data_IF_777519160658
#
_entry.id   IF_777519160658
#
_cell.length_a   1.000
_cell.length_b   1.000
_cell.length_c   1.000
_cell.angle_alpha   90.00
_cell.angle_beta   90.00
_cell.angle_gamma   90.00
#
_symmetry.space_group_name_H-M   'P 1'
#
loop_
_entity.id
_entity.type
_entity.pdbx_description
1 polymer ?
#
# COMPACT_ATOMS: atom_id res chain seq x y z
N UNK A 1 -65.36 1.79 -21.13
CA UNK A 1 -64.71 2.76 -21.62
C UNK A 1 -63.16 3.44 -21.26
N UNK A 2 -62.21 2.79 -21.46
CA UNK A 2 -61.25 3.39 -20.24
C UNK A 2 -61.00 5.25 -20.62
N UNK A 3 -61.18 5.75 -19.91
CA UNK A 3 -60.59 7.07 -20.40
C UNK A 3 -59.37 7.47 -20.57
N UNK A 4 -58.97 7.66 -21.82
CA UNK A 4 -57.44 8.13 -22.51
C UNK A 4 -57.45 8.94 -22.05
N UNK A 5 -55.95 8.63 -20.98
CA UNK A 5 -55.38 10.24 -19.95
C UNK A 5 -55.01 10.95 -21.39
N UNK A 6 -55.44 12.30 -21.18
CA UNK A 6 -54.85 13.82 -22.05
C UNK A 6 -53.25 13.80 -22.34
N UNK A 7 -53.41 13.38 -23.69
CA UNK A 7 -51.81 13.98 -23.96
C UNK A 7 -51.08 14.20 -23.53
N UNK A 8 -51.33 15.46 -23.02
CA UNK A 8 -50.61 16.62 -21.87
C UNK A 8 -50.15 15.54 -20.77
N UNK A 9 -50.95 14.99 -19.77
CA UNK A 9 -50.17 13.88 -18.91
C UNK A 9 -49.47 12.88 -19.25
N UNK A 10 -49.69 12.38 -19.67
CA UNK A 10 -48.69 11.26 -20.51
C UNK A 10 -47.35 12.39 -20.49
N UNK A 11 -47.44 13.17 -21.46
CA UNK A 11 -46.40 13.77 -21.22
C UNK A 11 -45.62 14.49 -20.66
N UNK A 12 -46.38 14.86 -19.33
CA UNK A 12 -45.44 15.58 -18.20
C UNK A 12 -45.50 14.36 -17.40
N UNK A 13 -45.91 12.83 -17.57
CA UNK A 13 -45.45 11.52 -16.77
C UNK A 13 -44.17 11.20 -17.20
N UNK A 14 -44.05 11.21 -18.65
CA UNK A 14 -42.26 10.85 -19.43
C UNK A 14 -41.80 11.55 -19.21
N UNK A 15 -42.01 12.93 -18.98
CA UNK A 15 -40.95 13.91 -18.87
C UNK A 15 -40.56 14.07 -17.23
N UNK A 16 -41.42 13.72 -16.17
CA UNK A 16 -40.80 13.19 -14.87
C UNK A 16 -40.34 11.93 -14.71
N UNK A 17 -40.64 11.20 -15.47
CA UNK A 17 -39.81 9.87 -15.08
C UNK A 17 -38.27 9.91 -16.09
N UNK A 18 -38.17 10.53 -17.07
CA UNK A 18 -36.89 10.67 -17.61
C UNK A 18 -36.23 11.32 -16.89
N UNK A 19 -36.47 12.48 -16.10
CA UNK A 19 -35.81 13.80 -15.32
C UNK A 19 -35.52 13.01 -14.07
N UNK A 20 -36.35 11.96 -13.36
CA UNK A 20 -36.28 11.21 -11.91
C UNK A 20 -35.15 9.87 -12.42
N UNK A 21 -34.98 9.67 -14.07
CA UNK A 21 -33.95 9.23 -14.50
C UNK A 21 -32.66 8.93 -14.49
N UNK A 22 -32.53 10.79 -14.81
CA UNK A 22 -31.41 10.99 -15.36
C UNK A 22 -30.96 11.84 -13.46
N UNK A 23 -31.87 12.07 -12.93
CA UNK A 23 -31.55 12.54 -12.03
C UNK A 23 -31.15 11.55 -10.77
N UNK A 24 -31.60 10.02 -10.91
CA UNK A 24 -30.85 8.78 -10.36
C UNK A 24 -29.69 8.45 -11.20
N UNK A 25 -29.28 8.79 -12.03
CA UNK A 25 -28.33 8.55 -13.16
C UNK A 25 -26.69 9.53 -12.83
N UNK A 26 -27.23 10.69 -12.70
CA UNK A 26 -26.58 11.57 -12.27
C UNK A 26 -25.87 11.58 -11.14
N UNK A 27 -26.92 11.78 -9.69
CA UNK A 27 -26.48 12.23 -8.57
C UNK A 27 -26.72 10.92 -7.77
N UNK A 28 -27.43 9.49 -7.98
CA UNK A 28 -27.12 8.61 -7.45
C UNK A 28 -26.06 8.42 -6.64
N UNK A 29 -25.91 8.43 -5.27
CA UNK A 29 -24.57 7.43 -4.47
C UNK A 29 -24.52 6.11 -5.07
N UNK A 30 -23.31 5.65 -5.45
CA UNK A 30 -23.28 3.80 -6.07
C UNK A 30 -22.13 3.52 -4.98
N UNK A 31 -22.55 2.14 -4.23
CA UNK A 31 -21.83 1.02 -3.78
C UNK A 31 -20.46 0.99 -4.23
N UNK A 32 -20.36 1.59 -5.29
CA UNK A 32 -19.22 1.30 -6.19
C UNK A 32 -17.98 2.34 -6.19
N UNK A 33 -17.02 1.70 -6.32
CA UNK A 33 -15.84 2.25 -6.88
C UNK A 33 -14.86 1.64 -8.00
N UNK A 34 -14.13 2.49 -8.65
CA UNK A 34 -13.83 2.53 -9.83
C UNK A 34 -11.97 2.98 -9.98
N UNK A 35 -11.34 1.83 -10.43
CA UNK A 35 -9.50 1.64 -9.95
C UNK A 35 -9.75 1.97 -12.06
N UNK A 36 -9.05 3.71 -11.82
CA UNK A 36 -8.34 4.27 -13.17
C UNK A 36 -7.02 4.06 -13.51
N UNK A 37 -6.52 4.33 -14.38
CA UNK A 37 -5.09 4.54 -14.58
C UNK A 37 -4.43 5.95 -13.64
N UNK A 38 -3.57 6.23 -13.18
CA UNK A 38 -3.49 7.61 -12.14
C UNK A 38 -2.13 8.12 -13.16
N UNK A 39 -1.05 7.60 -11.84
CA UNK A 39 -0.20 8.46 -12.72
C UNK A 39 1.28 7.42 -12.78
N UNK A 40 2.34 7.74 -13.66
CA UNK A 40 3.27 7.10 -13.58
C UNK A 40 4.62 8.51 -13.50
N UNK A 41 5.23 8.21 -12.51
CA UNK A 41 6.02 9.18 -12.34
C UNK A 41 7.22 8.91 -11.66
N UNK A 42 8.57 9.65 -12.27
CA UNK A 42 9.87 9.91 -11.60
C UNK A 42 10.29 9.34 -10.12
N UNK A 43 10.90 8.67 -9.69
CA UNK A 43 11.33 8.16 -8.59
C UNK A 43 12.54 8.99 -7.63
N UNK A 44 13.20 9.35 -8.51
CA UNK A 44 14.71 10.21 -8.32
C UNK A 44 14.39 11.12 -7.27
N UNK A 45 13.45 12.24 -7.44
CA UNK A 45 12.64 12.84 -6.04
C UNK A 45 12.31 12.64 -5.18
N UNK A 46 11.85 11.10 -4.57
CA UNK A 46 11.46 10.08 -3.85
C UNK A 46 12.11 9.82 -2.90
N UNK A 47 13.57 9.60 -3.55
CA UNK A 47 15.21 9.20 -3.04
C UNK A 47 16.11 9.39 -2.90
N UNK A 48 16.61 10.35 -1.48
CA UNK A 48 17.80 10.98 -0.82
C UNK A 48 19.00 9.87 -0.54
N UNK A 49 19.53 10.43 -0.55
CA UNK A 49 21.09 9.89 0.76
C UNK A 49 21.03 10.48 1.76
N UNK A 50 21.49 10.89 2.67
CA UNK A 50 21.60 11.82 4.04
C UNK A 50 22.87 12.51 3.60
N UNK A 51 22.76 14.05 3.63
CA UNK A 51 23.22 14.71 3.65
C UNK A 51 23.62 15.39 1.90
N UNK A 52 23.07 14.09 0.90
CA UNK A 52 22.65 14.69 -0.40
C UNK A 52 21.51 15.43 -0.77
N UNK A 53 21.47 16.03 -1.49
CA UNK A 53 19.69 16.19 -2.59
C UNK A 53 20.26 15.49 -3.64
N UNK A 54 18.35 15.40 -3.77
CA UNK A 54 17.79 14.40 -4.80
C UNK A 54 18.75 15.36 -6.29
N UNK A 55 18.95 13.65 -6.69
CA UNK A 55 19.60 13.91 -8.03
C UNK A 55 18.64 14.37 -9.15
N UNK A 56 18.35 14.89 -9.89
CA UNK A 56 17.81 15.27 -11.50
C UNK A 56 18.64 14.55 -12.52
N UNK A 57 18.94 13.77 -12.12
CA UNK A 57 20.41 13.61 -13.94
C UNK A 57 19.19 12.70 -14.58
N UNK A 58 19.78 13.77 -15.96
CA UNK A 58 18.87 13.25 -17.18
C UNK A 58 19.04 12.01 -17.62
N UNK A 59 20.05 10.83 -16.99
CA UNK A 59 20.02 9.77 -17.39
C UNK A 59 19.51 8.65 -16.86
N UNK A 60 18.56 8.09 -17.67
CA UNK A 60 17.83 6.71 -16.98
C UNK A 60 16.97 6.77 -16.10
N UNK A 61 15.84 6.63 -15.41
CA UNK A 61 14.98 6.94 -14.53
C UNK A 61 14.30 6.17 -14.11
N UNK A 62 13.95 5.57 -13.15
CA UNK A 62 12.94 4.58 -12.18
C UNK A 62 11.63 5.37 -12.13
N UNK A 63 10.47 4.56 -13.18
CA UNK A 63 9.01 5.10 -12.46
C UNK A 63 8.31 4.27 -11.75
N UNK A 64 7.49 4.86 -10.83
CA UNK A 64 6.63 4.11 -9.91
C UNK A 64 5.52 4.20 -10.46
N UNK A 65 4.52 3.48 -10.20
CA UNK A 65 3.13 3.56 -10.83
C UNK A 65 2.06 3.83 -9.88
N UNK A 66 0.90 4.54 -10.10
CA UNK A 66 -0.38 4.49 -9.09
C UNK A 66 -1.40 4.28 -9.83
N UNK A 67 -2.20 3.72 -9.10
CA UNK A 67 -3.81 3.36 -9.53
C UNK A 67 -4.64 5.20 -9.31
N UNK A 68 -5.47 5.35 -9.75
CA UNK A 68 -6.61 6.26 -9.05
C UNK A 68 -7.80 5.59 -8.78
N UNK A 69 -7.87 5.47 -7.88
CA UNK A 69 -9.78 5.45 -7.10
C UNK A 69 -10.49 6.64 -7.13
N UNK A 70 -11.72 6.17 -7.92
CA UNK A 70 -12.80 7.48 -8.04
C UNK A 70 -13.91 6.35 -7.56
N UNK A 71 -15.17 7.21 -6.78
CA UNK A 71 -16.49 6.72 -6.61
C UNK A 71 -17.27 7.34 -7.52
N UNK A 72 -17.28 6.93 -8.69
CA UNK A 72 -18.38 7.81 -9.91
C UNK A 72 -19.87 7.24 -9.42
N UNK A 73 -20.40 8.35 -9.69
CA UNK A 73 -21.85 8.34 -10.01
C UNK A 73 -22.80 7.13 -10.96
N UNK A 74 -24.06 6.64 -10.36
CA UNK A 74 -24.32 5.25 -11.59
C UNK A 74 -23.80 5.35 -13.24
N UNK A 75 -23.78 6.24 -13.46
CA UNK A 75 -23.68 6.65 -14.78
C UNK A 75 -22.40 6.72 -15.41
N UNK A 76 -21.06 6.72 -14.31
CA UNK A 76 -19.99 6.51 -14.68
C UNK A 76 -19.66 5.44 -14.52
N UNK A 77 -20.17 4.43 -13.26
CA UNK A 77 -19.70 2.95 -13.42
C UNK A 77 -20.58 2.35 -14.20
N UNK A 78 -21.52 2.47 -14.81
CA UNK A 78 -21.81 2.10 -16.26
C UNK A 78 -20.88 1.98 -17.14
N UNK A 79 -20.12 3.38 -17.55
CA UNK A 79 -19.55 3.79 -18.79
C UNK A 79 -18.40 2.94 -17.93
N UNK A 80 -17.67 3.26 -16.64
CA UNK A 80 -16.40 2.14 -16.61
C UNK A 80 -16.79 0.72 -16.80
N UNK A 81 -18.32 0.01 -16.49
CA UNK A 81 -18.07 -1.23 -17.08
C UNK A 81 -17.59 -2.00 -18.23
N UNK A 82 -18.21 -0.79 -19.33
CA UNK A 82 -17.62 -0.76 -20.54
C UNK A 82 -15.82 -0.48 -21.32
N UNK A 83 -15.44 -0.07 -20.58
CA UNK A 83 -13.84 0.61 -20.77
C UNK A 83 -13.01 -0.44 -19.84
N UNK A 84 -12.12 -1.37 -20.72
CA UNK A 84 -11.38 -2.40 -21.17
C UNK A 84 -10.19 -1.76 -19.95
N UNK A 85 -10.04 -0.41 -19.75
CA UNK A 85 -8.84 0.39 -18.55
C UNK A 85 -9.53 0.33 -17.65
N UNK A 86 -10.59 -0.07 -17.04
CA UNK A 86 -11.03 0.11 -15.54
C UNK A 86 -11.93 -1.17 -15.46
N UNK A 87 -11.34 -1.11 -13.89
CA UNK A 87 -12.08 -2.05 -13.16
C UNK A 87 -13.29 -1.79 -11.92
N UNK A 88 -14.35 -2.54 -11.73
CA UNK A 88 -15.43 -1.88 -10.94
C UNK A 88 -15.23 -2.74 -9.55
N UNK A 89 -15.39 -2.33 -8.33
CA UNK A 89 -15.57 -3.04 -7.40
C UNK A 89 -16.05 -2.22 -6.48
N UNK A 90 -16.95 -3.18 -5.23
CA UNK A 90 -17.80 -2.86 -4.25
C UNK A 90 -17.14 -1.94 -3.03
N UNK A 91 -16.95 -0.68 -2.76
CA UNK A 91 -16.86 -0.16 -2.08
C UNK A 91 -16.46 -0.94 -0.33
N UNK A 92 -17.38 -1.39 -0.04
CA UNK A 92 -17.28 -2.78 1.27
C UNK A 92 -15.95 -3.65 0.75
N UNK A 93 -15.61 -4.16 0.12
CA UNK A 93 -14.36 -4.73 0.02
C UNK A 93 -13.43 -3.90 -0.37
N UNK A 94 -13.33 -3.13 -0.86
CA UNK A 94 -12.05 -1.73 -0.97
C UNK A 94 -11.62 -1.26 0.43
N UNK A 95 -12.73 -0.56 0.53
CA UNK A 95 -12.76 0.18 2.39
C UNK A 95 -13.08 -0.42 2.93
N UNK A 96 -13.58 -2.05 2.99
CA UNK A 96 -13.38 -2.50 4.38
C UNK A 96 -14.32 -2.36 5.92
N UNK A 97 -15.52 -1.15 5.39
CA UNK A 97 -16.24 -0.40 5.97
C UNK A 97 -15.77 0.80 6.81
N UNK A 98 -14.57 1.30 5.72
CA UNK A 98 -13.54 2.03 6.57
C UNK A 98 -14.16 3.92 5.48
N UNK A 99 -14.41 4.63 6.07
CA UNK A 99 -14.46 6.17 5.25
C UNK A 99 -13.28 6.60 4.43
N UNK A 100 -13.36 6.90 3.08
CA UNK A 100 -12.41 7.49 2.72
C UNK A 100 -10.98 8.06 2.98
N UNK A 101 -11.13 8.92 4.41
CA UNK A 101 -9.82 9.31 4.75
C UNK A 101 -9.35 8.19 5.50
N UNK A 102 -10.38 7.37 6.39
CA UNK A 102 -9.31 6.59 6.80
C UNK A 102 -8.99 5.37 5.72
N UNK A 103 -9.01 5.05 4.67
CA UNK A 103 -8.61 4.64 3.45
C UNK A 103 -7.82 4.76 3.42
N UNK A 104 -7.57 6.15 3.33
CA UNK A 104 -6.41 6.70 2.84
C UNK A 104 -5.32 6.87 4.26
N UNK A 105 -5.68 7.19 5.25
CA UNK A 105 -4.18 6.85 6.15
C UNK A 105 -3.67 5.61 6.24
N UNK A 106 -4.36 5.12 6.19
CA UNK A 106 -4.45 3.59 6.28
C UNK A 106 -2.60 3.08 5.23
N UNK A 107 -3.18 3.67 3.89
CA UNK A 107 -2.72 3.59 2.73
C UNK A 107 -1.63 4.07 2.88
N UNK A 108 -0.79 5.04 3.47
CA UNK A 108 0.15 6.07 4.06
C UNK A 108 0.68 4.92 4.87
N UNK A 109 0.02 4.36 5.99
CA UNK A 109 1.30 3.81 6.93
C UNK A 109 1.90 2.53 6.23
N UNK A 110 1.13 2.17 5.36
CA UNK A 110 1.41 1.11 4.66
C UNK A 110 2.35 0.71 3.96
N UNK A 111 2.58 2.39 3.30
CA UNK A 111 3.41 2.98 2.02
C UNK A 111 4.90 3.31 3.06
N UNK A 112 4.62 3.57 4.52
CA UNK A 112 6.13 3.73 5.30
C UNK A 112 6.37 1.96 5.55
N UNK A 113 5.78 1.19 5.64
CA UNK A 113 5.73 -0.19 5.39
C UNK A 113 6.63 -0.34 4.33
N UNK A 114 5.91 -0.16 3.64
CA UNK A 114 7.07 -0.48 2.25
C UNK A 114 8.08 0.20 1.88
N UNK A 115 8.48 1.37 2.15
CA UNK A 115 9.70 2.24 2.57
C UNK A 115 11.11 1.62 2.86
N UNK A 116 10.17 1.04 4.25
CA UNK A 116 11.19 0.48 5.27
C UNK A 116 11.86 -1.26 4.60
N UNK A 117 10.88 -1.62 4.32
CA UNK A 117 10.94 -3.01 3.77
C UNK A 117 12.01 -3.08 2.20
N UNK A 118 11.85 -1.67 1.62
CA UNK A 118 12.20 -1.24 0.62
C UNK A 118 14.23 -1.28 0.89
N UNK A 119 14.45 -0.33 2.12
CA UNK A 119 15.51 0.04 2.25
C UNK A 119 16.28 -0.74 2.79
N UNK A 120 15.69 -2.14 3.68
CA UNK A 120 15.97 -3.25 4.12
C UNK A 120 16.80 -3.91 3.15
N UNK A 121 15.98 -4.09 2.32
CA UNK A 121 16.23 -5.28 0.52
C UNK A 121 17.50 -4.32 -0.15
N UNK A 122 17.74 -3.41 -0.13
CA UNK A 122 18.44 -2.56 -0.81
C UNK A 122 19.89 -2.93 0.24
N UNK A 123 20.12 -2.46 1.40
CA UNK A 123 21.58 -2.81 2.60
C UNK A 123 21.79 -4.10 2.26
N UNK A 124 20.76 -4.66 2.66
CA UNK A 124 21.32 -6.49 2.45
C UNK A 124 21.70 -6.94 1.06
N UNK A 125 21.19 -7.11 -0.07
CA UNK A 125 21.87 -6.52 -1.58
C UNK A 125 23.34 -6.16 -1.70
N UNK A 126 23.20 -4.96 -0.68
CA UNK A 126 24.66 -4.25 -0.85
C UNK A 126 25.36 -5.20 -0.11
N UNK A 127 25.15 -5.85 0.71
CA UNK A 127 25.58 -6.11 1.90
C UNK A 127 25.83 -5.24 2.85
N UNK A 128 25.33 -4.12 2.97
CA UNK A 128 25.71 -3.03 3.68
C UNK A 128 24.97 -3.23 5.31
N UNK A 129 26.00 -3.19 6.59
CA UNK A 129 25.57 -3.61 7.83
C UNK A 129 24.30 -2.13 8.47
N UNK A 130 23.41 -2.41 8.73
CA UNK A 130 22.93 -1.95 9.28
C UNK A 130 22.31 -2.11 10.70
N UNK A 131 21.16 -1.62 11.52
CA UNK A 131 20.46 -1.82 12.53
C UNK A 131 19.05 -1.31 12.73
N UNK A 132 17.84 -2.50 12.52
CA UNK A 132 16.52 -2.27 12.81
C UNK A 132 16.20 -1.74 14.10
N UNK A 133 15.69 -0.83 14.06
CA UNK A 133 15.17 -0.34 15.39
C UNK A 133 13.71 0.03 15.17
N UNK A 134 12.70 -0.76 15.63
CA UNK A 134 11.05 -0.83 15.78
C UNK A 134 11.11 0.25 16.44
N UNK A 135 10.33 1.64 16.26
CA UNK A 135 9.63 2.79 16.69
C UNK A 135 8.32 2.44 17.70
N UNK A 136 7.29 1.73 16.62
CA UNK A 136 6.93 1.91 17.45
C UNK A 136 5.83 0.23 16.49
N UNK A 137 4.87 0.56 17.45
CA UNK A 137 3.92 -1.60 16.80
C UNK A 137 2.29 -0.33 16.35
N UNK A 138 2.25 -0.54 15.38
CA UNK A 138 0.98 0.37 14.66
C UNK A 138 -0.14 -0.65 15.03
N UNK A 139 -1.57 -0.25 15.57
CA UNK A 139 -2.72 -1.07 15.28
C UNK A 139 -2.95 -1.22 14.06
N UNK A 140 -3.03 -2.40 13.25
CA UNK A 140 -3.65 -2.32 11.62
C UNK A 140 -5.29 -2.19 11.44
N UNK A 141 -6.00 -2.56 12.25
CA UNK A 141 -7.54 -2.93 12.21
C UNK A 141 -7.95 -3.24 13.84
N UNK A 142 -9.12 -2.97 14.11
CA UNK A 142 -9.18 -3.62 15.47
C UNK A 142 -10.44 -4.59 15.84
N UNK A 143 -10.52 -5.31 16.17
CA UNK A 143 -11.76 -6.93 16.18
C UNK A 143 -12.91 -5.65 16.50
N UNK A 144 -13.79 -5.54 15.94
CA UNK A 144 -15.67 -5.68 16.30
C UNK A 144 -16.61 -7.14 15.92
N UNK A 145 -16.89 -7.56 16.90
CA UNK A 145 -17.73 -9.23 17.12
C UNK A 145 -18.16 -8.29 17.71
N UNK A 146 -19.99 -8.14 17.59
CA UNK A 146 -21.65 -8.01 18.37
C UNK A 146 -20.77 -9.17 19.59
N UNK A 147 -21.34 -8.78 20.90
CA UNK A 147 -21.12 -8.96 22.11
C UNK A 147 -19.84 -9.19 22.56
N UNK A 148 -18.69 -8.65 22.09
CA UNK A 148 -17.63 -8.62 22.51
C UNK A 148 -16.88 -7.23 22.89
N UNK A 149 -16.60 -6.77 24.12
CA UNK A 149 -16.21 -5.48 24.83
C UNK A 149 -15.47 -4.97 23.23
N UNK A 150 -15.73 -3.52 23.50
CA UNK A 150 -15.03 -2.65 22.62
C UNK A 150 -13.82 -2.41 22.94
N UNK A 151 -12.74 -2.93 21.60
CA UNK A 151 -11.27 -2.30 22.18
C UNK A 151 -11.07 -1.36 22.31
N UNK A 152 -10.24 -1.23 23.18
CA UNK A 152 -9.53 0.16 23.77
C UNK A 152 -8.95 1.03 22.60
N UNK A 153 -8.43 0.46 21.42
CA UNK A 153 -7.48 0.69 20.76
C UNK A 153 -8.32 1.09 19.47
N UNK A 154 -7.62 2.27 18.76
CA UNK A 154 -7.70 2.59 17.54
C UNK A 154 -7.19 2.36 16.91
N UNK A 155 -7.53 2.21 15.40
CA UNK A 155 -6.61 1.91 14.14
C UNK A 155 -6.05 3.42 14.18
N UNK A 156 -4.57 2.81 13.87
CA UNK A 156 -3.54 3.48 13.30
C UNK A 156 -2.92 4.36 14.82
N UNK A 157 -3.04 3.75 16.12
CA UNK A 157 -2.37 3.90 17.30
C UNK A 157 -1.04 3.16 17.37
N UNK A 158 -0.34 3.77 17.39
CA UNK A 158 1.43 3.08 17.55
C UNK A 158 1.62 3.06 19.00
N UNK A 159 1.44 1.56 19.04
CA UNK A 159 1.82 1.41 20.74
C UNK A 159 3.11 1.14 20.77
N UNK A 160 3.88 1.40 21.67
CA UNK A 160 4.90 2.09 21.65
C UNK A 160 5.81 1.44 23.29
N UNK A 161 5.09 1.32 23.92
CA UNK A 161 5.69 0.16 25.56
C UNK A 161 4.23 -0.11 26.09
N UNK A 162 4.94 -0.28 27.60
CA UNK A 162 3.65 -0.69 28.84
C UNK A 162 4.58 0.45 29.91
N UNK A 163 3.65 -0.05 30.84
CA UNK A 163 3.81 0.93 32.03
C UNK A 163 4.30 2.66 32.36
N UNK A 164 4.36 2.98 30.76
CA UNK A 164 4.77 4.63 31.14
C UNK A 164 6.37 4.45 31.19
N UNK A 165 7.29 3.63 30.59
CA UNK A 165 8.93 3.08 30.51
C UNK A 165 9.45 2.05 29.79
N UNK A 166 8.83 1.62 29.58
CA UNK A 166 9.06 -0.04 29.17
C UNK A 166 8.73 0.38 27.40
N UNK A 167 9.52 0.62 26.62
CA UNK A 167 9.50 1.04 25.19
C UNK A 167 9.60 -0.41 24.41
N UNK A 168 8.77 -1.00 23.41
CA UNK A 168 8.98 -1.94 22.44
C UNK A 168 9.46 -2.08 21.55
N UNK A 169 10.79 -3.00 21.17
CA UNK A 169 11.59 -3.24 20.04
C UNK A 169 11.11 -4.01 18.99
N UNK A 170 10.08 -4.98 19.31
CA UNK A 170 9.61 -5.67 18.33
C UNK A 170 7.84 -6.73 18.68
N UNK A 171 7.01 -7.42 18.15
CA UNK A 171 6.01 -7.35 18.53
C UNK A 171 6.30 -8.43 18.85
N UNK A 172 7.57 -9.33 18.81
CA UNK A 172 8.27 -10.73 19.85
C UNK A 172 8.39 -9.82 21.75
N UNK A 173 9.09 -8.80 21.50
CA UNK A 173 9.60 -8.00 22.41
C UNK A 173 8.44 -7.31 23.44
N UNK A 174 6.96 -7.33 22.57
CA UNK A 174 5.67 -6.80 22.98
C UNK A 174 5.18 -7.73 23.57
N UNK A 175 5.60 -9.13 23.20
CA UNK A 175 4.43 -10.46 23.61
C UNK A 175 5.43 -10.90 24.63
N UNK A 176 6.79 -10.70 24.95
CA UNK A 176 7.72 -10.93 26.05
C UNK A 176 7.26 -10.44 27.19
N UNK A 177 7.11 -8.96 27.00
CA UNK A 177 7.17 -7.89 28.11
C UNK A 177 5.74 -7.92 28.64
N UNK A 178 4.75 -8.10 27.39
CA UNK A 178 3.38 -8.01 27.99
C UNK A 178 3.25 -9.73 29.08
N UNK A 179 3.89 -10.76 28.47
CA UNK A 179 3.91 -11.74 29.10
C UNK A 179 4.22 -11.87 30.84
N UNK A 180 5.56 -10.65 30.80
CA UNK A 180 5.97 -10.69 31.97
C UNK A 180 5.83 -9.81 33.15
N UNK A 181 4.82 -8.69 32.53
CA UNK A 181 3.91 -7.72 33.39
C UNK A 181 2.67 -8.44 33.69
N UNK A 182 2.12 -9.78 32.91
CA UNK A 182 0.82 -10.30 33.53
C UNK A 182 1.55 -11.05 34.90
N UNK A 183 0.40 -10.55 35.83
CA UNK A 183 0.89 -11.33 37.19
C UNK A 183 0.02 -12.59 37.88
N UNK A 184 -0.70 -13.28 36.55
CA UNK A 184 -0.90 -14.66 36.11
C UNK A 184 -2.44 -14.72 36.30
N UNK A 185 -2.61 -13.48 36.67
CA UNK A 185 -4.88 -13.56 36.62
C UNK A 185 -5.32 -13.34 35.70
N UNK A 186 -6.36 -14.24 35.87
CA UNK A 186 -6.99 -13.30 34.51
C UNK A 186 -7.59 -12.36 34.65
N UNK A 187 -7.57 -11.70 34.23
CA UNK A 187 -8.94 -10.09 33.95
C UNK A 187 -7.75 -8.81 34.46
N UNK A 188 -6.22 -9.56 35.06
CA UNK A 188 -5.43 -8.60 35.41
C UNK A 188 -5.30 -7.18 34.51
N UNK A 189 -4.66 -5.73 34.68
CA UNK A 189 -4.92 -4.82 34.05
C UNK A 189 -3.70 -4.51 33.92
N UNK A 190 -3.20 -4.06 32.49
CA UNK A 190 -1.72 -4.05 32.12
C UNK A 190 -2.49 -2.55 31.00
N UNK A 191 -0.94 -1.44 31.42
CA UNK A 191 -1.33 0.06 30.82
C UNK A 191 -0.15 -0.01 29.99
N UNK A 192 -0.75 0.37 28.42
CA UNK A 192 0.24 0.55 27.59
C UNK A 192 -0.15 1.70 27.10
N UNK A 193 1.58 1.75 26.52
CA UNK A 193 1.57 3.58 26.18
C UNK A 193 1.35 3.57 24.49
N UNK A 194 0.55 4.50 24.33
CA UNK A 194 -0.09 4.58 23.02
C UNK A 194 -0.17 6.21 22.44
N UNK A 195 0.57 5.98 21.56
CA UNK A 195 0.80 7.36 21.12
C UNK A 195 -0.15 8.00 19.71
N UNK A 196 -1.00 8.53 19.75
CA UNK A 196 -2.48 8.82 18.93
C UNK A 196 -2.22 10.20 18.90
N UNK A 197 -2.03 10.55 17.49
CA UNK A 197 -1.96 12.13 16.49
C UNK A 197 -0.85 13.01 17.69
N UNK A 198 0.19 11.91 17.68
CA UNK A 198 1.24 12.98 18.15
C UNK A 198 1.40 13.54 19.93
N UNK A 199 0.03 12.45 20.60
CA UNK A 199 -0.14 12.36 22.18
C UNK A 199 0.50 11.20 22.31
N UNK A 200 1.20 10.88 23.51
CA UNK A 200 1.29 9.52 24.59
C UNK A 200 0.55 10.11 25.46
N UNK A 201 -0.79 8.79 25.57
CA UNK A 201 -1.75 8.24 26.36
C UNK A 201 -1.52 7.08 26.78
N UNK A 202 -2.00 6.72 27.82
CA UNK A 202 -1.76 4.90 28.62
C UNK A 202 -3.37 4.99 28.88
N UNK A 203 -3.26 3.51 28.17
CA UNK A 203 -4.34 2.65 27.72
C UNK A 203 -4.30 0.88 28.53
N UNK A 204 -5.20 0.82 29.30
CA UNK A 204 -5.47 0.13 30.20
C UNK A 204 -5.95 -0.98 29.72
N UNK A 205 -5.64 -2.42 29.49
CA UNK A 205 -5.99 -3.63 28.97
C UNK A 205 -6.26 -4.67 30.01
N UNK A 206 -7.86 -5.27 29.70
CA UNK A 206 -7.93 -6.25 30.91
C UNK A 206 -7.34 -7.58 29.98
N UNK A 207 -6.28 -8.59 30.74
CA UNK A 207 -5.54 -9.61 30.09
C UNK A 207 -6.64 -10.47 30.17
N UNK A 208 -7.40 -11.14 29.63
CA UNK A 208 -8.56 -12.47 29.89
C UNK A 208 -8.38 -13.32 28.93
N UNK A 209 -8.73 -14.26 29.52
CA UNK A 209 -8.36 -15.25 28.44
C UNK A 209 -6.97 -16.02 28.01
N UNK A 210 -6.40 -15.42 28.54
CA UNK A 210 -4.31 -15.75 28.56
C UNK A 210 -3.82 -17.15 29.06
N UNK A 211 -4.52 -17.56 29.76
CA UNK A 211 -4.03 -18.93 30.57
C UNK A 211 -4.27 -20.28 29.34
N UNK A 212 -5.04 -20.45 28.31
CA UNK A 212 -5.02 -21.47 27.56
C UNK A 212 -4.35 -21.52 26.62
N UNK A 213 -3.47 -20.55 26.08
CA UNK A 213 -2.39 -20.69 24.79
C UNK A 213 -1.03 -20.22 24.45
N UNK A 214 -0.79 -20.65 23.16
CA UNK A 214 0.47 -20.33 22.91
C UNK A 214 0.51 -19.01 23.02
N UNK A 215 2.28 -17.64 23.35
CA UNK A 215 1.58 -16.35 23.09
C UNK A 215 2.59 -16.14 21.62
N UNK A 216 1.68 -16.13 20.93
CA UNK A 216 1.60 -15.32 19.63
C UNK A 216 0.92 -14.24 18.73
N UNK A 217 1.80 -13.83 17.46
CA UNK A 217 1.16 -12.69 17.26
C UNK A 217 -0.35 -12.06 17.07
N UNK A 218 -1.12 -13.52 16.71
CA UNK A 218 -2.55 -13.48 16.36
C UNK A 218 -2.94 -13.88 18.08
N UNK A 219 -2.56 -14.78 18.96
CA UNK A 219 -3.20 -14.35 20.46
C UNK A 219 -3.25 -12.67 20.86
N UNK A 220 -1.85 -12.42 20.74
CA UNK A 220 -1.70 -11.10 20.87
C UNK A 220 -2.57 -9.78 20.27
N UNK A 221 -2.89 -10.25 19.57
CA UNK A 221 -3.70 -9.39 18.56
C UNK A 221 -5.37 -9.33 19.06
N UNK A 222 -5.94 -11.16 19.04
CA UNK A 222 -6.31 -11.20 19.74
C UNK A 222 -6.90 -10.74 21.21
N UNK A 223 -5.94 -10.72 21.87
CA UNK A 223 -6.04 -10.03 23.33
C UNK A 223 -6.24 -8.68 23.65
N UNK A 224 -5.64 -7.44 22.95
CA UNK A 224 -6.11 -6.44 22.37
C UNK A 224 -6.60 -6.09 21.73
N UNK A 225 -7.88 -6.71 21.05
CA UNK A 225 -8.89 -6.71 20.36
C UNK A 225 -8.86 -5.97 19.05
N UNK A 226 -7.29 -6.55 18.49
CA UNK A 226 -6.98 -5.94 17.15
C UNK A 226 -6.58 -7.15 16.23
N UNK A 227 -6.81 -6.79 15.24
CA UNK A 227 -7.14 -7.53 13.59
C UNK A 227 -5.15 -8.07 13.48
N UNK A 228 -4.54 -7.38 13.41
CA UNK A 228 -3.22 -7.29 13.57
C UNK A 228 -2.45 -6.00 13.81
N UNK A 229 -1.06 -6.41 14.10
CA UNK A 229 -0.13 -5.24 13.95
C UNK A 229 0.82 -4.87 12.85
N UNK A 230 1.39 -4.00 12.80
CA UNK A 230 2.26 -3.31 11.80
C UNK A 230 3.54 -2.64 12.85
N UNK A 231 4.88 -3.41 12.63
CA UNK A 231 5.91 -2.66 13.22
C UNK A 231 6.57 -1.65 11.98
N UNK A 232 6.20 -0.17 12.27
CA UNK A 232 7.51 0.66 12.03
C UNK A 232 8.72 0.13 12.62
N UNK A 233 9.57 0.35 11.66
CA UNK A 233 11.36 -0.03 11.51
C UNK A 233 11.74 1.16 11.06
N UNK A 234 12.73 1.77 11.63
CA UNK A 234 13.88 2.43 10.81
C UNK A 234 14.99 2.04 11.02
N UNK A 235 15.52 1.58 9.71
CA UNK A 235 16.46 0.81 9.22
C UNK A 235 17.94 1.86 8.83
N UNK A 236 18.76 1.68 9.84
CA UNK A 236 19.17 2.58 10.13
C UNK A 236 20.80 2.07 9.34
N UNK A 237 21.52 2.32 8.69
CA UNK A 237 23.30 1.61 8.01
C UNK A 237 24.01 2.37 9.16
N UNK A 238 24.92 1.58 9.26
CA UNK A 238 26.05 1.94 10.23
C UNK A 238 26.61 3.41 9.54
N UNK A 239 27.00 3.43 8.08
CA UNK A 239 27.60 4.74 7.79
C UNK A 239 26.51 5.50 7.47
N UNK A 240 25.65 6.40 8.09
CA UNK A 240 25.31 8.03 8.06
C UNK A 240 24.75 8.55 6.35
N UNK A 241 26.27 7.86 5.70
CA UNK A 241 26.81 8.67 3.94
C UNK A 241 25.66 7.91 3.73
N UNK A 242 25.57 6.51 3.94
CA UNK A 242 24.54 5.30 3.37
C UNK A 242 23.18 5.58 3.64
N UNK A 243 22.78 6.13 4.25
CA UNK A 243 21.18 6.15 5.05
C UNK A 243 20.36 6.75 3.48
N UNK A 244 19.58 6.08 3.09
CA UNK A 244 18.53 6.40 2.30
C UNK A 244 17.28 6.38 2.79
N UNK A 245 16.43 7.81 2.52
CA UNK A 245 15.79 8.60 2.78
C UNK A 245 14.39 8.70 1.82
N UNK A 246 13.35 7.85 2.38
CA UNK A 246 12.15 7.64 1.17
C UNK A 246 11.53 8.50 1.30
N UNK A 247 10.43 9.47 0.66
CA UNK A 247 9.62 10.36 0.86
C UNK A 247 8.80 10.20 -0.73
N UNK A 248 7.09 9.59 -0.17
CA UNK A 248 6.56 9.00 -1.76
C UNK A 248 5.49 10.22 -1.77
N UNK A 249 5.55 11.01 -0.51
CA UNK A 249 4.29 12.51 -0.66
C UNK A 249 3.08 11.62 -0.06
N UNK A 250 2.15 11.89 -0.82
CA UNK A 250 0.71 11.79 -1.34
C UNK A 250 0.34 10.03 -1.65
N UNK A 251 1.16 9.96 -2.35
CA UNK A 251 1.02 8.15 -2.92
C UNK A 251 1.30 6.98 -1.71
N UNK A 252 0.18 6.38 -1.82
CA UNK A 252 -0.47 5.68 -0.76
C UNK A 252 0.07 3.78 -1.55
N UNK A 253 -0.08 2.79 -0.55
CA UNK A 253 -0.11 1.92 -0.39
C UNK A 253 1.15 0.50 -0.73
N UNK A 254 1.23 -0.74 -1.00
CA UNK A 254 2.71 -1.13 -0.65
C UNK A 254 3.51 -1.63 -2.41
N UNK A 255 2.90 -1.13 -3.36
CA UNK A 255 3.44 -1.62 -4.28
C UNK A 255 4.51 -0.57 -5.06
N UNK A 256 4.94 0.33 -4.56
CA UNK A 256 6.12 0.18 -4.84
C UNK A 256 7.86 0.57 -4.32
N UNK A 257 7.40 -0.88 -3.21
CA UNK A 257 8.68 -1.62 -2.59
C UNK A 257 9.62 -1.82 -3.68
N UNK A 258 9.46 -2.63 -4.79
CA UNK A 258 10.49 -3.18 -6.01
C UNK A 258 11.02 -1.66 -6.69
N UNK A 259 10.57 -0.63 -6.77
CA UNK A 259 10.77 0.59 -7.41
C UNK A 259 11.72 1.56 -6.60
N UNK A 260 11.16 1.12 -5.23
CA UNK A 260 12.01 1.85 -4.27
C UNK A 260 13.37 1.22 -3.86
N UNK A 261 13.52 -0.10 -3.79
CA UNK A 261 14.42 -1.05 -3.95
C UNK A 261 15.36 -0.47 -4.91
N UNK A 262 14.78 -0.55 -6.35
CA UNK A 262 16.01 -0.53 -7.55
C UNK A 262 16.71 0.73 -7.74
N UNK A 263 15.61 2.13 -7.18
CA UNK A 263 16.20 3.23 -7.07
C UNK A 263 17.39 3.18 -6.04
N UNK A 264 17.14 3.05 -5.33
CA UNK A 264 18.44 2.80 -3.83
C UNK A 264 19.42 2.27 -3.98
N UNK A 265 19.34 0.69 -4.94
CA UNK A 265 20.37 0.53 -5.59
C UNK A 265 20.88 1.71 -5.88
N UNK A 266 20.63 1.76 -7.16
CA UNK A 266 21.33 2.73 -8.26
C UNK A 266 21.82 4.05 -7.65
N UNK A 267 21.15 4.50 -6.30
CA UNK A 267 21.92 5.45 -6.28
C UNK A 267 22.97 5.22 -4.84
N UNK A 268 23.16 4.08 -4.45
CA UNK A 268 24.44 3.70 -3.61
C UNK A 268 25.64 2.85 -4.75
N UNK A 269 24.93 2.65 -6.19
CA UNK A 269 25.67 2.27 -7.21
C UNK A 269 26.14 3.33 -8.07
N UNK A 270 25.82 4.30 -7.61
CA UNK A 270 26.34 5.39 -8.88
C UNK A 270 25.64 5.67 -10.29
N UNK A 271 24.69 5.48 -9.92
CA UNK A 271 23.54 5.46 -11.12
C UNK A 271 23.36 4.58 -12.77
N UNK A 272 24.21 3.25 -12.16
CA UNK A 272 24.90 2.12 -13.38
C UNK A 272 23.95 1.46 -13.59
N UNK A 273 22.54 0.94 -12.71
CA UNK A 273 21.28 0.28 -12.81
C UNK A 273 20.53 0.61 -14.00
N UNK A 274 19.75 1.90 -14.21
CA UNK A 274 19.16 1.93 -15.14
C UNK A 274 19.38 2.21 -16.43
N UNK A 275 21.15 2.29 -16.74
CA UNK A 275 21.96 2.45 -17.77
C UNK A 275 21.12 3.27 -19.25
N UNK A 276 21.02 4.34 -18.72
CA UNK A 276 19.83 5.35 -19.46
C UNK A 276 18.39 5.24 -20.04
N UNK A 277 17.81 3.70 -19.72
CA UNK A 277 16.77 3.43 -19.48
C UNK A 277 15.95 4.03 -18.93
N UNK A 278 14.35 4.28 -19.74
CA UNK A 278 13.23 4.28 -18.49
C UNK A 278 12.26 3.07 -17.95
N UNK A 279 12.57 3.13 -16.75
CA UNK A 279 12.08 1.72 -16.30
C UNK A 279 11.06 1.57 -15.41
N UNK A 280 9.64 1.48 -15.57
CA UNK A 280 9.01 1.43 -14.91
C UNK A 280 9.45 -0.29 -13.64
N UNK A 281 8.66 0.22 -12.51
CA UNK A 281 8.59 -0.92 -11.65
C UNK A 281 7.55 -1.06 -10.86
N UNK A 282 6.63 -2.17 -10.56
CA UNK A 282 6.11 -2.11 -9.52
C UNK A 282 5.93 -4.01 -8.85
N UNK A 283 5.35 -3.29 -7.63
CA UNK A 283 5.38 -5.08 -6.42
C UNK A 283 6.05 -4.31 -5.43
N UNK A 284 5.14 -5.61 -4.58
CA UNK A 284 5.29 -5.19 -2.89
C UNK A 284 6.93 -5.95 -2.96
N UNK A 285 7.79 -5.53 -1.94
CA UNK A 285 8.82 -6.35 -2.01
C UNK A 285 9.03 -6.49 -0.05
N UNK A 286 9.55 -7.52 -0.06
CA UNK A 286 10.25 -7.86 1.89
C UNK A 286 10.96 -7.69 1.83
N UNK A 287 12.11 -7.34 2.74
CA UNK A 287 13.56 -7.59 3.30
C UNK A 287 14.59 -8.07 2.58
N UNK A 288 13.68 -9.66 2.46
CA UNK A 288 14.76 -10.54 1.59
C UNK A 288 14.89 -10.50 0.36
N UNK A 289 13.92 -9.31 -0.20
CA UNK A 289 13.65 -9.32 -1.54
C UNK A 289 12.84 -10.08 -2.44
N UNK A 290 12.33 -10.68 -1.93
CA UNK A 290 11.25 -11.34 -2.52
C UNK A 290 9.62 -10.54 -3.23
N UNK A 291 9.44 -10.44 -4.28
CA UNK A 291 8.37 -9.61 -5.03
C UNK A 291 6.89 -10.62 -4.97
N UNK A 292 6.23 -9.68 -4.17
CA UNK A 292 5.03 -9.80 -4.42
C UNK A 292 3.57 -8.88 -5.25
N UNK A 293 2.82 -9.74 -5.06
CA UNK A 293 1.67 -9.03 -6.47
C UNK A 293 0.89 -8.08 -5.95
N UNK A 294 0.21 -7.43 -6.37
CA UNK A 294 -0.37 -6.21 -6.48
C UNK A 294 -1.67 -5.97 -7.44
N UNK A 295 -2.25 -5.34 -6.75
CA UNK A 295 -3.46 -4.79 -7.18
C UNK A 295 -3.46 -3.51 -8.20
N UNK A 296 -4.67 -3.96 -9.93
CA UNK A 296 -4.61 -2.73 -10.82
C UNK A 296 -3.71 -2.72 -11.84
N UNK A 297 -2.85 -3.90 -11.99
CA UNK A 297 -1.82 -4.17 -12.81
C UNK A 297 -2.28 -3.64 -14.28
N UNK A 298 -3.68 -3.63 -14.55
CA UNK A 298 -3.79 -3.60 -16.32
C UNK A 298 -3.83 -2.07 -16.16
N UNK A 299 -4.58 -1.46 -14.98
CA UNK A 299 -4.05 0.32 -15.05
C UNK A 299 -2.80 0.57 -14.99
N UNK A 300 -2.10 0.27 -14.61
CA UNK A 300 -0.27 0.10 -14.21
C UNK A 300 0.20 -0.42 -15.97
N UNK A 301 -0.38 -0.95 -16.49
CA UNK A 301 0.15 -1.15 -17.54
C UNK A 301 0.22 -0.06 -18.37
N UNK A 302 -1.38 0.63 -18.56
CA UNK A 302 -1.70 1.63 -19.14
C UNK A 302 -0.94 2.58 -18.89
N UNK A 303 -1.29 3.40 -17.86
CA UNK A 303 -0.11 4.63 -18.16
C UNK A 303 1.06 4.90 -17.98
N UNK A 304 1.97 3.29 -17.28
CA UNK A 304 3.04 2.89 -18.18
C UNK A 304 3.40 2.91 -19.19
N UNK A 305 2.59 2.37 -20.04
CA UNK A 305 3.28 2.38 -21.99
C UNK A 305 2.80 4.10 -22.20
N UNK A 306 1.56 4.55 -21.79
CA UNK A 306 1.54 5.85 -22.12
C UNK A 306 2.45 7.08 -21.69
N UNK A 307 3.23 6.95 -20.54
CA UNK A 307 3.93 7.59 -20.31
C UNK A 307 5.80 7.33 -20.39
N UNK A 308 5.64 6.17 -21.79
CA UNK A 308 6.99 5.86 -22.69
C UNK A 308 7.81 5.02 -21.95
N UNK A 309 7.70 4.32 -20.83
CA UNK A 309 8.52 3.04 -20.61
C UNK A 309 9.10 2.27 -21.23
N UNK A 310 10.40 1.87 -21.52
CA UNK A 310 10.94 1.08 -22.30
C UNK A 310 11.11 -0.33 -22.03
N UNK A 311 10.87 -0.63 -20.61
CA UNK A 311 10.39 -1.93 -19.39
C UNK A 311 10.13 -1.55 -18.43
N UNK A 312 9.31 -2.42 -18.49
CA UNK A 312 8.00 -2.62 -17.07
C UNK A 312 8.07 -4.24 -16.51
N UNK A 313 8.70 -4.01 -15.13
CA UNK A 313 9.10 -5.21 -14.38
C UNK A 313 7.97 -5.31 -13.30
N UNK A 314 7.22 -6.03 -13.35
CA UNK A 314 5.78 -6.64 -12.68
C UNK A 314 5.60 -7.75 -12.06
N UNK A 315 5.17 -8.11 -10.86
CA UNK A 315 5.53 -9.30 -10.04
C UNK A 315 4.77 -10.68 -10.58
N UNK A 316 5.52 -11.94 -11.00
CA UNK A 316 4.96 -12.97 -11.77
C UNK A 316 3.96 -13.02 -11.56
N UNK A 317 3.33 -12.94 -10.42
CA UNK A 317 1.41 -13.78 -9.75
C UNK A 317 1.05 -12.60 -10.81
N UNK A 318 1.38 -11.52 -10.97
CA UNK A 318 0.23 -10.70 -12.04
C UNK A 318 0.84 -10.91 -13.36
N UNK A 319 1.90 -11.51 -13.87
CA UNK A 319 2.32 -11.16 -15.30
C UNK A 319 1.30 -11.75 -16.87
N UNK A 320 0.53 -12.97 -16.33
CA UNK A 320 -0.64 -12.93 -17.07
C UNK A 320 -1.64 -11.77 -17.73
N UNK A 321 -2.27 -11.00 -16.72
CA UNK A 321 -3.00 -9.91 -16.85
C UNK A 321 -1.90 -8.62 -17.58
N UNK A 322 -0.78 -8.69 -16.81
CA UNK A 322 0.19 -7.64 -17.13
C UNK A 322 0.31 -7.73 -19.08
N UNK A 323 0.80 -9.02 -19.56
CA UNK A 323 1.01 -9.13 -20.77
C UNK A 323 -0.11 -8.90 -21.29
N UNK A 324 -1.00 -9.54 -21.06
CA UNK A 324 -2.62 -9.96 -22.22
C UNK A 324 -2.76 -8.24 -22.37
N UNK A 325 -2.40 -7.28 -21.28
CA UNK A 325 -3.43 -5.67 -21.65
C UNK A 325 -1.92 -5.12 -22.38
N UNK A 326 -1.04 -5.31 -22.19
CA UNK A 326 0.43 -4.88 -23.47
C UNK A 326 -0.11 -4.89 -24.64
N UNK A 327 -0.35 -6.68 -24.69
CA UNK A 327 -0.39 -7.05 -25.97
C UNK A 327 -1.91 -6.29 -26.52
N UNK A 328 -2.92 -5.91 -25.97
CA UNK A 328 -4.27 -5.41 -26.40
C UNK A 328 -4.22 -3.59 -26.75
N UNK A 329 -3.07 -3.39 -26.24
CA UNK A 329 -2.64 -1.68 -26.45
C UNK A 329 -1.50 -2.20 -27.63
N UNK A 330 -1.62 -2.99 -27.88
CA UNK A 330 0.02 -2.87 -29.12
C UNK A 330 1.06 -1.64 -28.76
N UNK A 331 1.47 -2.15 -27.12
CA UNK A 331 2.73 -1.38 -26.59
C UNK A 331 3.86 -2.28 -26.95
N UNK A 332 4.72 -1.35 -27.20
CA UNK A 332 6.60 -1.68 -27.61
C UNK A 332 7.13 -2.06 -26.30
N UNK A 333 6.17 -1.12 -25.41
CA UNK A 333 7.11 -1.36 -23.85
C UNK A 333 7.53 -2.99 -23.45
N UNK A 334 8.23 -3.34 -22.98
CA UNK A 334 8.69 -4.76 -22.62
C UNK A 334 8.45 -4.77 -21.44
N UNK A 335 7.16 -5.91 -21.33
CA UNK A 335 6.83 -6.18 -19.85
C UNK A 335 7.71 -7.78 -19.19
N UNK A 336 8.59 -7.36 -18.04
CA UNK A 336 9.38 -8.71 -17.76
C UNK A 336 8.69 -9.18 -16.44
N UNK A 337 8.59 -10.24 -15.89
CA UNK A 337 7.94 -10.57 -14.62
C UNK A 337 9.25 -11.25 -14.06
N UNK A 338 9.05 -10.66 -12.65
CA UNK A 338 9.84 -11.24 -11.39
C UNK A 338 9.45 -11.82 -10.04
N UNK A 339 10.16 -12.75 -9.52
CA UNK A 339 9.47 -12.85 -8.33
C UNK A 339 10.49 -12.22 -6.77
N UNK A 340 12.04 -11.97 -7.43
CA UNK A 340 12.83 -12.03 -6.69
C UNK A 340 14.38 -10.42 -7.01
N UNK A 341 14.32 -9.62 -6.23
CA UNK A 341 14.95 -8.77 -6.69
C UNK A 341 16.09 -9.21 -7.45
N UNK A 342 17.20 -10.34 -7.46
CA UNK A 342 17.95 -10.52 -8.47
C UNK A 342 17.24 -10.38 -9.66
N UNK A 343 16.21 -11.48 -9.48
CA UNK A 343 15.62 -11.62 -11.14
C UNK A 343 15.23 -10.06 -11.76
N UNK A 344 14.98 -9.44 -10.99
CA UNK A 344 14.62 -7.87 -11.19
C UNK A 344 15.93 -7.06 -11.68
N UNK A 345 17.32 -7.36 -11.27
CA UNK A 345 18.46 -6.50 -11.58
C UNK A 345 19.18 -7.42 -12.99
N UNK A 346 19.10 -8.63 -12.86
CA UNK A 346 19.49 -9.32 -13.97
C UNK A 346 18.04 -9.21 -15.07
N UNK A 347 16.80 -9.03 -14.97
CA UNK A 347 16.01 -8.67 -16.28
C UNK A 347 16.30 -7.33 -16.98
N UNK A 348 16.87 -6.02 -15.69
CA UNK A 348 17.48 -4.91 -16.64
C UNK A 348 18.91 -5.14 -17.22
N UNK A 349 19.82 -5.61 -16.68
CA UNK A 349 21.07 -5.94 -17.48
C UNK A 349 20.50 -6.90 -18.25
N UNK A 350 19.91 -7.78 -18.92
CA UNK A 350 19.26 -7.95 -19.94
C UNK A 350 19.03 -7.15 -20.99
N UNK A 351 18.12 -6.72 -20.41
CA UNK A 351 17.68 -5.39 -21.09
C UNK A 351 18.58 -4.98 -22.18
N UNK A 352 19.39 -4.53 -20.73
CA UNK A 352 20.45 -2.90 -21.42
C UNK A 352 21.20 -3.39 -22.82
N UNK A 353 21.62 -5.04 -22.40
CA UNK A 353 22.47 -5.52 -23.06
C UNK A 353 21.68 -6.23 -24.75
N UNK A 354 20.48 -6.44 -24.69
CA UNK A 354 19.77 -6.34 -26.09
C UNK A 354 19.87 -4.72 -26.68
N UNK A 355 19.69 -3.85 -26.24
CA UNK A 355 19.75 -2.16 -26.39
C UNK A 355 20.98 -1.97 -27.16
N UNK A 356 22.15 -2.57 -26.71
CA UNK A 356 23.73 -2.63 -27.09
C UNK A 356 23.72 -2.46 -28.72
N UNK A 357 22.63 -3.73 -29.02
CA UNK A 357 22.78 -4.45 -30.30
C UNK A 357 21.50 -3.97 -31.03
#
# INVERSE_FOLDING_TARGET
MRKSMPIVRRVILSASITAFAMWLLLYSPTPYVVYEPGLAVPVNPMITLEGTSANNGDSGEFMLTAVKLTAPNLWGVLCAVFDSDRDVYMKKDVFRGESQKQYAERLTVIMEGSQNDAVEAVYRYLHIPYEAKTESIIVSDVYHIDGVRDSPFRRGDHVVGLNSGERFRSVEDAISKLRLAWDGKDGSTISLDVERQGKVMSVDIALTDVAQGEWTAEHLAKLLGVTGFTELRSILPNDQKQQLNIAAGEIGGPSAGLVFTLQGIDLLTDGELSGGARIAATGTIDGEGKIGAIGGIKQKVVITSEQGADLFLVPKQNEKAARAKAKSMKSEMKVVAVETLQEAINAISAFQSQSKH
#
